data_IF_697295430504
#
_entry.id   IF_697295430504
#
_cell.length_a   1.000
_cell.length_b   1.000
_cell.length_c   1.000
_cell.angle_alpha   90.00
_cell.angle_beta   90.00
_cell.angle_gamma   90.00
#
_symmetry.space_group_name_H-M   'P 1'
#
loop_
_entity.id
_entity.type
_entity.pdbx_description
1 polymer ?
#
# COMPACT_ATOMS: atom_id res chain seq x y z
N UNK A 1 16.75 -2.20 7.34
CA UNK A 1 17.63 -0.97 6.43
C UNK A 1 18.64 -1.09 6.72
N UNK A 2 19.77 -1.08 5.75
CA UNK A 2 21.03 -0.63 5.97
C UNK A 2 21.04 0.74 6.27
N UNK A 3 22.22 0.81 7.44
CA UNK A 3 22.21 2.35 8.23
C UNK A 3 23.86 2.50 7.10
N UNK A 4 24.36 3.72 6.79
CA UNK A 4 25.66 3.73 6.36
C UNK A 4 26.60 4.35 7.34
N UNK A 5 26.38 5.01 8.75
CA UNK A 5 27.18 5.28 9.29
C UNK A 5 27.68 4.29 9.84
N UNK A 6 27.20 2.90 10.23
CA UNK A 6 27.02 1.51 11.33
C UNK A 6 27.84 0.96 10.28
N UNK A 7 27.48 0.76 8.63
CA UNK A 7 28.08 0.04 7.15
C UNK A 7 27.31 -1.03 7.79
N UNK A 8 26.13 -1.59 8.52
CA UNK A 8 25.40 -2.22 8.98
C UNK A 8 23.80 -2.55 8.85
N UNK A 9 23.21 -3.96 8.77
CA UNK A 9 21.84 -4.21 8.36
C UNK A 9 21.30 -4.09 9.60
N UNK A 10 20.17 -2.84 10.18
CA UNK A 10 19.17 -2.96 10.86
C UNK A 10 18.10 -3.63 11.13
N UNK A 11 18.01 -4.68 11.61
CA UNK A 11 16.51 -5.57 11.58
C UNK A 11 15.51 -4.93 12.08
N UNK A 12 14.23 -4.97 11.47
CA UNK A 12 12.88 -4.16 11.58
C UNK A 12 12.18 -5.49 12.06
N UNK A 13 11.97 -6.82 12.39
CA UNK A 13 11.62 -7.79 12.55
C UNK A 13 10.70 -7.38 13.95
N UNK A 14 10.88 -6.54 14.98
CA UNK A 14 10.39 -5.98 15.70
C UNK A 14 9.49 -4.52 15.53
N UNK A 15 9.52 -4.45 14.76
CA UNK A 15 8.61 -3.30 14.32
C UNK A 15 7.66 -3.70 13.73
N UNK A 16 8.16 -4.57 13.28
CA UNK A 16 6.96 -5.12 11.45
C UNK A 16 5.83 -5.79 12.52
N UNK A 17 4.79 -5.23 11.43
CA UNK A 17 3.21 -5.46 11.70
C UNK A 17 3.15 -7.41 11.73
N UNK A 18 2.63 -7.96 12.89
CA UNK A 18 2.50 -9.16 13.03
C UNK A 18 1.23 -9.61 12.13
N UNK A 19 1.63 -10.56 11.29
CA UNK A 19 0.69 -11.60 10.54
C UNK A 19 0.66 -10.78 9.24
N UNK A 20 1.78 -9.78 8.43
CA UNK A 20 1.58 -9.16 7.55
C UNK A 20 2.73 -9.78 6.76
N UNK A 21 2.48 -9.82 5.34
CA UNK A 21 3.21 -9.58 4.19
C UNK A 21 3.19 -8.38 3.41
N UNK A 22 4.63 -8.15 2.85
CA UNK A 22 4.26 -6.75 2.55
C UNK A 22 4.37 -7.69 0.05
N UNK A 23 2.89 -6.96 -0.15
CA UNK A 23 2.77 -7.71 -1.54
C UNK A 23 2.75 -6.61 -2.60
N UNK A 24 3.51 -5.49 -2.18
CA UNK A 24 3.64 -4.68 -3.58
C UNK A 24 5.18 -4.19 -2.99
N UNK A 25 5.74 -3.07 -4.40
CA UNK A 25 6.95 -2.31 -4.64
C UNK A 25 6.24 -1.32 -3.67
N UNK A 26 7.53 -1.02 -2.70
CA UNK A 26 7.65 0.14 -1.51
C UNK A 26 7.72 1.77 -2.70
N UNK A 27 6.71 2.57 -2.55
CA UNK A 27 7.59 3.96 -3.03
C UNK A 27 7.71 5.09 -1.77
N UNK A 28 8.31 5.99 -2.13
CA UNK A 28 8.53 7.15 -1.01
C UNK A 28 7.41 8.47 -1.94
N UNK A 29 6.94 9.29 -0.74
CA UNK A 29 6.49 10.02 -0.55
C UNK A 29 6.53 11.22 0.63
N UNK A 30 7.16 12.22 0.66
CA UNK A 30 7.11 13.17 1.96
C UNK A 30 8.36 12.83 3.12
N UNK A 31 8.87 12.00 2.38
CA UNK A 31 10.49 11.09 3.52
C UNK A 31 9.68 10.07 3.96
N UNK A 32 8.58 9.13 4.03
CA UNK A 32 8.27 8.48 4.51
C UNK A 32 7.92 7.19 3.18
N UNK A 33 8.37 5.79 3.72
CA UNK A 33 7.96 4.94 2.77
C UNK A 33 6.59 4.26 2.92
N UNK A 34 6.11 4.12 1.86
CA UNK A 34 4.59 3.42 1.47
C UNK A 34 4.59 2.03 1.25
N UNK A 35 3.98 1.03 1.62
CA UNK A 35 3.96 -0.22 0.84
C UNK A 35 2.53 -0.83 1.16
N UNK A 36 1.76 -1.58 -0.23
CA UNK A 36 0.83 -2.58 0.55
C UNK A 36 1.30 -4.13 1.10
N UNK A 37 0.42 -4.42 2.32
CA UNK A 37 0.65 -5.80 3.08
C UNK A 37 -1.04 -6.17 3.16
N UNK A 38 -0.22 -7.67 2.91
CA UNK A 38 -1.61 -8.40 2.96
C UNK A 38 -1.67 -8.70 4.99
N UNK A 39 -2.69 -8.81 5.17
CA UNK A 39 -2.93 -9.14 6.98
C UNK A 39 -3.70 -10.31 6.45
N UNK A 40 -3.67 -11.61 6.87
CA UNK A 40 -4.08 -12.69 7.67
C UNK A 40 -5.05 -13.25 6.24
N UNK A 41 -4.24 -12.75 4.89
CA UNK A 41 -4.72 -13.22 3.90
C UNK A 41 -6.42 -12.76 3.63
N UNK A 42 -6.75 -11.85 4.52
CA UNK A 42 -8.14 -11.33 4.80
C UNK A 42 -8.10 -9.71 4.33
N UNK A 43 -7.21 -8.92 4.43
CA UNK A 43 -7.47 -7.47 4.25
C UNK A 43 -5.85 -7.01 4.32
N UNK A 44 -5.91 -6.36 2.54
CA UNK A 44 -5.21 -5.09 2.11
C UNK A 44 -4.89 -4.22 3.30
N UNK A 45 -3.56 -3.97 3.22
CA UNK A 45 -3.59 -2.29 4.38
C UNK A 45 -2.63 -1.59 3.64
N UNK A 46 -2.43 -0.50 3.88
CA UNK A 46 -1.25 0.46 3.58
C UNK A 46 -0.09 1.24 4.61
N UNK A 47 0.79 0.39 4.71
CA UNK A 47 1.65 0.85 5.72
C UNK A 47 2.69 1.17 5.34
N UNK A 48 3.17 2.30 6.62
CA UNK A 48 4.02 3.39 6.22
C UNK A 48 5.16 2.86 7.19
N UNK A 49 5.92 3.11 6.48
CA UNK A 49 7.25 3.60 7.41
C UNK A 49 8.19 4.91 7.57
N UNK A 50 8.00 5.03 8.84
CA UNK A 50 7.96 6.50 9.68
C UNK A 50 9.46 6.81 9.95
N UNK A 51 10.61 7.17 9.04
CA UNK A 51 12.15 7.43 10.01
C UNK A 51 12.05 7.91 10.99
N UNK A 52 11.51 9.01 10.69
CA UNK A 52 11.86 9.83 12.08
C UNK A 52 11.50 9.12 13.88
N UNK A 53 10.71 7.89 13.60
CA UNK A 53 10.43 7.03 14.80
C UNK A 53 10.41 5.84 14.48
N UNK A 54 11.46 5.75 13.39
CA UNK A 54 11.37 3.89 12.90
C UNK A 54 10.49 3.30 12.68
N UNK A 55 9.32 3.75 12.54
CA UNK A 55 8.35 2.17 13.30
C UNK A 55 7.04 2.29 12.06
N UNK A 56 6.71 1.29 12.07
CA UNK A 56 5.37 0.97 10.48
C UNK A 56 4.24 1.57 11.26
N UNK A 57 3.40 2.39 10.89
CA UNK A 57 1.90 2.61 10.60
C UNK A 57 1.34 1.95 9.65
N UNK A 58 0.15 1.22 10.40
CA UNK A 58 -0.88 1.16 9.45
C UNK A 58 -1.84 2.05 9.48
N UNK A 59 -1.56 2.14 8.07
CA UNK A 59 -3.05 3.16 7.55
C UNK A 59 -4.29 2.61 7.46
N UNK A 60 -5.15 2.53 8.55
CA UNK A 60 -6.37 1.74 7.95
C UNK A 60 -7.66 1.97 6.55
N UNK A 61 -6.45 1.82 5.48
CA UNK A 61 -6.94 1.64 4.31
C UNK A 61 -7.87 0.21 3.70
N UNK A 62 -9.20 0.31 4.15
CA UNK A 62 -10.28 -0.73 4.33
C UNK A 62 -10.28 -0.61 2.10
N UNK A 63 -9.33 -1.05 1.88
CA UNK A 63 -9.80 -1.70 -0.13
C UNK A 63 -10.63 -2.39 0.09
N UNK A 64 -11.70 -2.08 -1.03
CA UNK A 64 -13.02 -3.58 -0.81
C UNK A 64 -12.30 -4.61 -1.40
N UNK A 65 -11.25 -5.62 -0.93
CA UNK A 65 -9.96 -6.82 -1.46
C UNK A 65 -11.29 -7.78 -1.28
N UNK A 66 -12.77 -8.00 -0.39
CA UNK A 66 -13.67 -8.77 0.24
C UNK A 66 -14.19 -9.34 -1.32
N UNK A 67 -15.14 -8.49 -2.02
CA UNK A 67 -16.40 -8.26 -2.33
C UNK A 67 -16.20 -9.07 -3.96
N UNK A 68 -14.75 -8.77 -4.49
CA UNK A 68 -15.03 -8.92 -6.31
C UNK A 68 -13.27 -9.57 -6.45
N UNK A 69 -12.69 -9.90 -5.89
CA UNK A 69 -11.49 -11.01 -6.60
C UNK A 69 -10.49 -10.03 -6.89
N UNK A 70 -10.34 -8.85 -6.36
CA UNK A 70 -9.26 -7.63 -6.75
C UNK A 70 -7.94 -8.14 -5.78
N UNK A 71 -6.66 -7.86 -6.72
CA UNK A 71 -6.05 -7.63 -6.13
C UNK A 71 -4.82 -6.43 -6.15
N UNK A 72 -4.03 -6.03 -5.07
CA UNK A 72 -3.40 -4.54 -5.56
C UNK A 72 -2.19 -4.99 -6.37
N UNK A 73 -2.41 -4.16 -7.74
CA UNK A 73 -1.36 -4.38 -9.00
C UNK A 73 -0.23 -3.50 -8.84
N UNK A 74 -0.19 -2.03 -8.08
CA UNK A 74 0.42 -0.89 -8.13
C UNK A 74 0.10 -0.02 -7.19
N UNK A 75 1.47 0.32 -6.73
CA UNK A 75 1.68 1.05 -5.72
C UNK A 75 2.11 2.44 -6.42
N UNK A 76 1.40 3.65 -6.69
CA UNK A 76 2.25 4.60 -7.06
C UNK A 76 2.21 6.20 -6.31
N UNK A 77 2.97 7.22 -6.59
CA UNK A 77 2.91 8.60 -6.14
C UNK A 77 2.28 9.37 -7.33
N UNK A 78 1.30 10.34 -6.91
CA UNK A 78 0.78 11.07 -7.98
C UNK A 78 0.73 12.60 -7.33
N UNK A 79 2.00 13.57 -9.14
CA UNK A 79 2.15 14.78 -8.41
C UNK A 79 2.78 15.00 -6.59
N UNK A 80 3.65 14.04 -6.67
CA UNK A 80 4.41 13.77 -5.46
C UNK A 80 3.49 14.16 -3.98
N UNK A 81 2.13 13.85 -3.83
CA UNK A 81 1.16 14.71 -2.99
C UNK A 81 0.82 14.03 -2.68
N UNK A 82 0.06 12.42 -3.46
CA UNK A 82 -0.75 11.37 -3.03
C UNK A 82 -0.45 10.24 -3.62
N UNK A 83 -0.78 9.14 -2.96
CA UNK A 83 -0.63 8.20 -3.01
C UNK A 83 -2.11 7.35 -4.31
N UNK A 84 -1.60 6.32 -5.02
CA UNK A 84 -2.65 5.66 -5.94
C UNK A 84 -2.44 4.46 -5.72
N UNK A 85 -3.04 3.59 -5.61
CA UNK A 85 -2.90 1.91 -5.82
C UNK A 85 -4.34 1.46 -7.01
N UNK A 86 -3.64 0.48 -7.75
CA UNK A 86 -4.15 0.03 -8.91
C UNK A 86 -4.54 -1.32 -8.73
N UNK A 87 -6.00 -1.59 -8.77
CA UNK A 87 -6.33 -2.89 -8.31
C UNK A 87 -6.87 -3.51 -9.40
N UNK A 88 -6.39 -4.92 -9.64
CA UNK A 88 -6.78 -5.57 -10.89
C UNK A 88 -7.92 -7.21 -10.56
N UNK A 89 -8.63 -7.51 -11.19
CA UNK A 89 -9.36 -8.92 -11.07
C UNK A 89 -8.50 -9.87 -11.91
N UNK A 90 -7.89 -10.80 -11.44
CA UNK A 90 -7.33 -11.97 -12.47
C UNK A 90 -7.60 -12.77 -12.58
N UNK A 91 -9.01 -13.56 -12.07
CA UNK A 91 -9.94 -14.61 -12.11
C UNK A 91 -11.54 -14.48 -13.52
N UNK A 92 -11.77 -13.06 -13.70
CA UNK A 92 -12.40 -12.64 -14.42
C UNK A 92 -12.24 -12.97 -16.09
N UNK A 93 -13.41 -13.55 -17.15
CA UNK A 93 -13.13 -13.09 -18.62
C UNK A 93 -13.59 -12.27 -18.79
N UNK A 94 -13.65 -11.39 -17.99
CA UNK A 94 -13.48 -9.61 -18.35
C UNK A 94 -12.87 -8.82 -17.21
N UNK A 95 -11.19 -8.44 -17.64
CA UNK A 95 -10.16 -7.65 -16.89
C UNK A 95 -11.25 -6.17 -15.92
N UNK A 96 -11.18 -6.23 -15.12
CA UNK A 96 -11.71 -4.75 -14.69
C UNK A 96 -10.78 -4.24 -13.45
N UNK A 97 -10.63 -2.84 -14.02
CA UNK A 97 -9.55 -2.20 -12.81
C UNK A 97 -10.33 -1.14 -12.48
N UNK A 98 -9.28 -1.19 -11.17
CA UNK A 98 -10.01 0.30 -10.01
C UNK A 98 -8.92 0.78 -9.14
N UNK A 99 -8.45 2.33 -9.45
CA UNK A 99 -7.85 2.99 -9.01
C UNK A 99 -8.73 3.82 -7.97
N UNK A 100 -7.69 3.51 -6.33
CA UNK A 100 -7.59 4.33 -5.60
C UNK A 100 -7.16 5.21 -4.88
N UNK A 101 -7.30 6.31 -4.50
CA UNK A 101 -6.11 7.34 -4.42
C UNK A 101 -6.50 8.06 -2.83
N UNK A 102 -5.55 8.34 -2.13
CA UNK A 102 -5.74 8.96 -0.91
C UNK A 102 -6.66 10.75 -1.38
N UNK A 103 -7.25 10.80 -0.08
CA UNK A 103 -7.62 12.79 -0.23
C UNK A 103 -6.24 13.30 0.16
N UNK A 104 -6.63 14.89 0.06
CA UNK A 104 -5.55 15.66 -0.13
C UNK A 104 -5.73 16.23 1.90
N UNK A 105 -6.80 15.79 2.62
CA UNK A 105 -6.59 16.02 4.00
C UNK A 105 -5.90 15.66 4.53
N UNK A 106 -5.88 13.90 4.44
CA UNK A 106 -5.09 12.72 5.01
C UNK A 106 -4.94 11.49 4.39
N UNK A 107 -4.18 11.11 4.33
CA UNK A 107 -3.55 9.60 3.59
C UNK A 107 -3.81 8.67 4.30
N UNK A 108 -4.49 8.46 5.50
CA UNK A 108 -5.73 7.40 6.34
C UNK A 108 -6.73 7.20 5.33
N UNK A 109 -7.14 8.09 4.20
CA UNK A 109 -8.45 7.84 3.88
C UNK A 109 -8.43 7.91 2.04
N UNK A 110 -9.26 7.39 1.43
CA UNK A 110 -9.28 7.32 0.18
C UNK A 110 -10.14 7.06 -0.58
N UNK A 111 -10.50 7.69 -1.70
CA UNK A 111 -11.53 7.86 -3.06
C UNK A 111 -11.09 7.02 -3.81
N UNK A 112 -12.45 6.02 -4.53
CA UNK A 112 -12.14 5.40 -5.74
C UNK A 112 -12.36 6.76 -6.91
N UNK A 113 -11.44 6.83 -7.68
CA UNK A 113 -11.05 7.65 -8.99
C UNK A 113 -12.08 7.07 -10.12
N UNK A 114 -11.37 5.97 -10.26
CA UNK A 114 -12.49 5.39 -11.55
C UNK A 114 -12.00 3.89 -11.96
N UNK A 115 -13.41 3.22 -12.16
CA UNK A 115 -13.40 1.69 -12.90
C UNK A 115 -13.89 1.76 -14.03
N UNK A 116 -12.79 0.87 -14.82
CA UNK A 116 -12.98 0.42 -15.99
C UNK A 116 -12.91 -1.03 -16.21
N UNK A 117 -14.06 -1.89 -16.79
CA UNK A 117 -14.37 -2.27 -17.64
C UNK A 117 -13.72 -3.14 -19.03
N UNK A 118 -13.16 -3.68 -19.35
CA UNK A 118 -12.86 -3.56 -20.88
C UNK A 118 -14.04 -4.52 -21.49
N UNK A 119 -14.47 -4.27 -22.25
CA UNK A 119 -15.63 -4.63 -23.00
C UNK A 119 -15.66 -6.36 -24.25
#
# INVERSE_FOLDING_TARGET
IYDFESHSWKDLNDVFPKNCSIVSKAVSLKGNIYCIADKNDEEDLLLSFDFSTEKFRCLSLRFPSVVDDFVPAALSVVREERLSVLYSVISDTRPKIEIWMTTHDKIDQTKLYSSIRRM
#
